data_IF_938900038631
#
_entry.id   IF_938900038631
#
_cell.length_a   1.000
_cell.length_b   1.000
_cell.length_c   1.000
_cell.angle_alpha   90.00
_cell.angle_beta   90.00
_cell.angle_gamma   90.00
#
_symmetry.space_group_name_H-M   'P 1'
#
loop_
_entity.id
_entity.type
_entity.pdbx_description
1 polymer ?
#
# COMPACT_ATOMS: atom_id res chain seq x y z
N UNK A 1 14.51 -15.80 14.00
CA UNK A 1 13.71 -14.99 13.43
C UNK A 1 12.74 -14.66 14.14
N UNK A 2 12.50 -13.18 14.56
CA UNK A 2 11.32 -12.54 15.25
C UNK A 2 10.30 -12.88 13.98
N UNK A 3 8.87 -12.70 14.97
CA UNK A 3 7.57 -13.53 13.85
C UNK A 3 7.13 -11.99 13.85
N UNK A 4 6.41 -11.57 13.02
CA UNK A 4 6.25 -10.35 12.36
C UNK A 4 4.40 -9.90 13.38
N UNK A 5 4.20 -9.16 13.81
CA UNK A 5 3.19 -8.85 14.52
C UNK A 5 2.51 -8.00 14.15
N UNK A 6 3.33 -6.68 13.27
CA UNK A 6 2.61 -5.92 12.30
C UNK A 6 2.37 -6.38 10.91
N UNK A 7 1.94 -5.92 9.98
CA UNK A 7 1.43 -6.12 8.60
C UNK A 7 1.24 -4.67 7.84
N UNK A 8 1.31 -4.84 6.79
CA UNK A 8 0.46 -3.80 5.88
C UNK A 8 0.18 -4.78 4.21
N UNK A 9 -0.95 -4.87 4.14
CA UNK A 9 -1.89 -5.57 3.04
C UNK A 9 -2.08 -4.44 2.06
N UNK A 10 -1.97 -5.32 0.82
CA UNK A 10 -2.63 -4.45 -0.17
C UNK A 10 -3.35 -5.36 -1.37
N UNK A 11 -4.37 -4.91 -2.14
CA UNK A 11 -4.75 -5.50 -2.84
C UNK A 11 -5.12 -4.72 -4.00
N UNK A 12 -4.89 -5.44 -5.33
CA UNK A 12 -5.49 -4.74 -6.33
C UNK A 12 -6.63 -5.36 -7.16
N UNK A 13 -7.52 -4.95 -7.04
CA UNK A 13 -9.12 -4.75 -7.23
C UNK A 13 -9.28 -4.57 -8.89
N UNK A 14 -9.64 -5.93 -9.37
CA UNK A 14 -10.43 -5.68 -10.69
C UNK A 14 -11.66 -4.89 -10.93
N UNK A 15 -11.89 -3.82 -11.60
CA UNK A 15 -13.03 -2.99 -11.70
C UNK A 15 -13.72 -3.72 -12.91
N UNK A 16 -14.64 -4.22 -13.18
CA UNK A 16 -15.33 -4.92 -13.62
C UNK A 16 -16.00 -3.93 -15.28
N UNK A 17 -15.44 -4.19 -16.46
CA UNK A 17 -15.37 -3.43 -17.72
C UNK A 17 -14.53 -2.34 -17.64
N UNK A 18 -13.55 -2.46 -17.04
CA UNK A 18 -12.25 -1.51 -16.78
C UNK A 18 -11.07 -2.20 -18.13
N UNK A 19 -10.89 -1.23 -18.98
CA UNK A 19 -9.49 -1.69 -19.63
C UNK A 19 -8.22 -1.47 -18.96
N UNK A 20 -7.63 -2.10 -18.06
CA UNK A 20 -6.43 -1.56 -17.48
C UNK A 20 -6.18 -0.97 -16.30
N UNK A 21 -7.43 -0.02 -15.81
CA UNK A 21 -7.42 0.28 -14.37
C UNK A 21 -8.20 -0.74 -13.33
N UNK A 22 -7.13 -0.26 -12.31
CA UNK A 22 -7.90 -1.67 -10.87
C UNK A 22 -8.09 -0.56 -9.82
N UNK A 23 -8.85 -1.07 -8.62
CA UNK A 23 -8.57 -0.25 -7.22
C UNK A 23 -7.79 -0.78 -6.50
N UNK A 24 -7.36 0.18 -5.78
CA UNK A 24 -6.55 -0.25 -4.90
C UNK A 24 -6.62 -0.05 -3.09
N UNK A 25 -7.04 -1.54 -3.03
CA UNK A 25 -7.58 -1.78 -1.07
C UNK A 25 -6.25 -1.57 -0.23
N UNK A 26 -6.07 -1.13 1.04
CA UNK A 26 -4.80 -1.22 1.23
C UNK A 26 -5.44 -1.25 3.28
N UNK A 27 -5.10 -2.24 4.22
CA UNK A 27 -4.90 -2.48 5.47
C UNK A 27 -3.82 -2.33 6.26
N UNK A 28 -3.92 -2.05 6.81
CA UNK A 28 -2.54 -2.31 8.39
C UNK A 28 -3.10 -3.56 9.33
N UNK A 29 -2.79 -4.63 9.63
CA UNK A 29 -3.19 -5.68 10.20
C UNK A 29 -2.20 -5.61 11.58
N UNK A 30 -2.92 -6.70 12.46
CA UNK A 30 -2.02 -6.64 13.68
C UNK A 30 -2.19 -8.16 14.49
N UNK A 31 -1.43 -9.06 14.52
CA UNK A 31 -0.69 -10.58 14.92
C UNK A 31 -1.28 -10.63 16.19
N UNK A 32 -2.68 -10.97 17.04
CA UNK A 32 -3.22 -11.13 17.97
C UNK A 32 -3.34 -13.03 17.89
N UNK A 33 -3.98 -13.41 19.10
CA UNK A 33 -3.99 -14.60 19.50
C UNK A 33 -4.64 -15.41 18.78
N UNK A 34 -5.71 -14.88 18.00
CA UNK A 34 -6.67 -15.29 16.95
C UNK A 34 -6.09 -15.36 15.30
N UNK A 35 -5.19 -14.83 15.44
CA UNK A 35 -4.33 -14.85 14.21
C UNK A 35 -4.36 -13.19 13.63
N UNK A 36 -4.32 -13.04 12.20
CA UNK A 36 -3.87 -11.49 11.86
C UNK A 36 -5.63 -10.84 11.95
N UNK A 37 -5.96 -9.68 12.32
CA UNK A 37 -6.60 -8.67 12.27
C UNK A 37 -6.67 -7.50 11.71
N UNK A 38 -7.26 -7.21 11.05
CA UNK A 38 -7.13 -5.47 10.53
C UNK A 38 -7.63 -4.37 11.42
N UNK A 39 -6.15 -3.62 11.74
CA UNK A 39 -5.95 -2.64 12.82
C UNK A 39 -6.66 -1.52 12.52
N UNK A 40 -6.32 -0.99 11.14
CA UNK A 40 -6.96 -0.04 10.19
C UNK A 40 -7.04 0.04 8.61
N UNK A 41 -8.01 0.33 8.08
CA UNK A 41 -7.95 0.92 6.42
C UNK A 41 -6.59 1.63 5.98
N UNK A 42 -6.07 1.60 4.93
CA UNK A 42 -5.23 2.50 4.06
C UNK A 42 -5.44 3.57 3.87
N UNK A 43 -5.52 4.71 3.96
CA UNK A 43 -6.07 6.03 2.96
C UNK A 43 -4.63 6.68 2.04
N UNK A 44 -5.17 6.92 1.28
CA UNK A 44 -4.01 8.17 0.41
C UNK A 44 -3.12 6.98 -0.80
N UNK A 45 -2.85 5.74 -0.47
CA UNK A 45 -1.96 4.88 -1.23
C UNK A 45 -2.64 4.86 -2.65
N UNK A 46 -1.22 4.95 -3.30
CA UNK A 46 -1.99 4.73 -5.23
C UNK A 46 -0.90 4.18 -5.81
N UNK A 47 -0.90 3.41 -7.08
CA UNK A 47 0.15 3.22 -7.71
C UNK A 47 0.21 1.56 -7.59
N UNK A 48 0.80 1.21 -8.21
CA UNK A 48 1.25 -0.04 -8.91
C UNK A 48 2.32 -1.26 -7.79
N UNK A 49 3.13 -2.51 -7.93
CA UNK A 49 4.14 -2.97 -7.87
C UNK A 49 4.69 -2.84 -6.67
N UNK A 50 4.09 -2.63 -5.27
CA UNK A 50 4.45 -2.76 -4.15
C UNK A 50 5.99 -3.23 -3.94
N UNK A 51 7.05 -2.29 -3.87
CA UNK A 51 8.66 -2.81 -3.38
C UNK A 51 9.13 -2.02 -2.64
N UNK A 52 10.35 -2.43 -1.97
CA UNK A 52 11.30 -1.87 -1.15
C UNK A 52 10.62 -1.82 0.42
N UNK A 53 9.71 -3.10 0.65
CA UNK A 53 9.05 -2.52 2.32
C UNK A 53 9.76 -2.66 3.55
N UNK A 54 9.41 -1.54 4.53
CA UNK A 54 10.62 -1.09 5.22
C UNK A 54 9.59 -1.33 6.48
N UNK A 55 9.99 -1.21 7.74
CA UNK A 55 8.91 -1.26 8.77
C UNK A 55 9.84 -0.65 10.18
N UNK A 56 8.84 0.63 10.71
CA UNK A 56 9.44 1.07 11.82
C UNK A 56 8.37 1.07 13.17
N UNK A 57 8.16 1.66 14.16
CA UNK A 57 7.57 1.60 15.60
C UNK A 57 6.57 2.68 15.22
N UNK A 58 6.56 3.59 13.87
CA UNK A 58 5.45 4.85 13.82
C UNK A 58 4.83 4.14 12.07
N UNK A 59 5.49 2.80 11.66
CA UNK A 59 4.75 3.06 9.97
C UNK A 59 5.47 2.03 9.19
N UNK A 60 4.84 2.04 7.79
CA UNK A 60 5.29 1.18 6.51
C UNK A 60 6.13 2.46 5.70
N UNK A 61 7.15 2.10 5.07
CA UNK A 61 7.84 2.68 4.06
C UNK A 61 7.69 1.86 2.85
N UNK A 62 7.01 2.21 1.47
CA UNK A 62 7.11 1.33 0.42
C UNK A 62 6.81 2.12 -0.88
N UNK A 63 7.55 1.83 -1.93
CA UNK A 63 7.67 2.09 -3.09
C UNK A 63 6.50 1.25 -3.97
N UNK A 64 5.98 2.38 -4.81
CA UNK A 64 5.03 2.20 -5.88
C UNK A 64 5.47 2.53 -7.49
N UNK A 65 4.54 2.10 -8.04
CA UNK A 65 4.68 2.27 -9.58
C UNK A 65 4.18 3.02 -9.81
N UNK A 66 3.80 4.62 -10.37
CA UNK A 66 3.09 5.33 -10.29
C UNK A 66 2.48 6.00 -12.01
N UNK A 67 2.18 6.81 -12.33
CA UNK A 67 1.95 7.65 -13.51
C UNK A 67 2.51 9.34 -12.96
N UNK A 68 4.12 8.98 -14.27
CA UNK A 68 4.58 10.47 -14.78
C UNK A 68 3.06 11.10 -15.44
N UNK A 69 4.18 12.55 -15.39
CA UNK A 69 3.56 14.03 -15.64
C UNK A 69 3.33 13.87 -17.08
N UNK A 70 3.46 12.84 -17.83
CA UNK A 70 4.02 12.74 -19.10
C UNK A 70 3.57 11.70 -19.53
N UNK A 71 2.88 10.59 -18.64
CA UNK A 71 2.56 9.03 -19.38
C UNK A 71 1.11 9.07 -19.98
N UNK A 72 1.67 8.42 -20.82
CA UNK A 72 0.16 7.58 -21.21
C UNK A 72 -0.93 6.74 -20.20
N UNK A 73 -2.17 6.98 -20.13
CA UNK A 73 -2.83 6.54 -19.26
C UNK A 73 -2.66 5.15 -18.75
N UNK A 74 -2.00 4.57 -19.60
CA UNK A 74 -1.46 2.80 -19.27
C UNK A 74 -0.46 2.52 -19.12
N UNK A 75 0.60 3.29 -18.77
CA UNK A 75 2.00 2.77 -18.32
C UNK A 75 2.51 3.58 -17.45
N UNK A 76 2.31 3.16 -15.94
CA UNK A 76 2.80 3.81 -14.69
C UNK A 76 4.74 3.39 -15.61
N UNK A 77 5.31 4.91 -14.94
CA UNK A 77 6.62 4.80 -15.21
C UNK A 77 7.50 5.35 -14.42
N UNK A 78 7.19 6.13 -13.21
CA UNK A 78 7.53 6.52 -11.85
C UNK A 78 7.55 5.90 -10.52
N UNK A 79 8.41 5.93 -9.89
CA UNK A 79 8.35 5.33 -8.53
C UNK A 79 8.43 6.46 -7.75
N UNK A 80 6.85 6.48 -6.65
CA UNK A 80 6.92 7.04 -5.73
C UNK A 80 6.79 6.07 -4.63
N UNK A 81 8.02 7.16 -3.54
CA UNK A 81 7.75 6.85 -1.73
C UNK A 81 6.72 6.97 -1.06
N UNK A 82 6.35 6.16 -0.13
CA UNK A 82 5.10 6.30 0.40
C UNK A 82 5.24 6.41 1.62
N UNK A 83 5.45 6.56 2.84
CA UNK A 83 5.05 6.95 4.49
C UNK A 83 3.73 5.83 4.66
N UNK A 84 3.27 5.35 5.33
CA UNK A 84 1.57 4.55 6.01
C UNK A 84 1.85 4.92 7.39
N UNK A 85 1.63 6.06 7.85
CA UNK A 85 1.70 5.71 9.25
C UNK A 85 0.27 4.66 9.98
N UNK A 86 1.06 3.81 11.18
CA UNK A 86 0.48 3.01 11.45
C UNK A 86 -0.87 3.67 12.69
N UNK A 87 -0.72 4.78 13.30
CA UNK A 87 -1.79 5.59 14.08
C UNK A 87 -2.82 6.01 13.26
N UNK A 88 -3.14 6.12 12.17
CA UNK A 88 -3.71 7.11 11.00
C UNK A 88 -4.67 5.82 10.11
N UNK A 89 -3.48 5.12 9.76
CA UNK A 89 -3.85 4.48 8.29
C UNK A 89 -3.75 5.72 7.02
N UNK A 90 -2.88 6.66 7.35
CA UNK A 90 -2.84 7.72 6.29
C UNK A 90 -1.62 7.72 5.30
N UNK A 91 -1.30 7.36 4.04
CA UNK A 91 -0.31 7.25 3.24
C UNK A 91 0.10 8.88 2.85
N UNK A 92 1.17 8.69 3.07
CA UNK A 92 1.34 10.21 2.58
C UNK A 92 2.90 9.88 1.36
N UNK A 93 3.34 10.74 0.22
CA UNK A 93 4.12 10.93 -0.21
C UNK A 93 5.53 11.37 0.27
N UNK A 94 7.09 10.78 0.11
CA UNK A 94 8.26 11.22 0.68
C UNK A 94 8.97 11.91 -0.22
#
# INVERSE_FOLDING_TARGET
PAFADRALGIVYVHIEGSAGNFGVEAGLFERGAGGWQMHRRVTGLIGSSPLNPQVNSSGFYLTTSTLGPNDPRCCPSVETEWFVDWATGHASER
#
